data_IF_300455900376
#
_entry.id   IF_300455900376
#
_cell.length_a   1.000
_cell.length_b   1.000
_cell.length_c   1.000
_cell.angle_alpha   90.00
_cell.angle_beta   90.00
_cell.angle_gamma   90.00
#
_symmetry.space_group_name_H-M   'P 1'
#
loop_
_entity.id
_entity.type
_entity.pdbx_description
1 polymer ?
#
# COMPACT_ATOMS: atom_id res chain seq x y z
N UNK A 1 28.63 1.74 -13.29
CA UNK A 1 26.52 1.75 -13.22
C UNK A 1 26.10 3.43 -12.98
N UNK A 2 26.93 4.44 -12.15
CA UNK A 2 26.42 5.53 -11.86
C UNK A 2 26.13 6.39 -13.65
N UNK A 3 27.09 6.32 -14.78
CA UNK A 3 26.62 7.29 -15.73
C UNK A 3 25.90 6.75 -15.97
N UNK A 4 25.58 5.61 -16.91
CA UNK A 4 24.40 4.94 -17.26
C UNK A 4 22.90 5.40 -16.36
N UNK A 5 22.84 5.72 -15.19
CA UNK A 5 21.63 5.85 -14.22
C UNK A 5 21.65 7.50 -14.40
N UNK A 6 22.46 7.94 -14.55
CA UNK A 6 22.54 9.86 -14.72
C UNK A 6 21.92 10.22 -16.54
N UNK A 7 22.30 9.51 -17.17
CA UNK A 7 21.85 9.76 -18.70
C UNK A 7 20.55 9.25 -18.85
N UNK A 8 20.01 8.42 -18.23
CA UNK A 8 18.70 7.63 -18.48
C UNK A 8 17.68 8.84 -17.57
N UNK A 9 17.95 9.08 -16.27
CA UNK A 9 17.71 9.99 -15.48
C UNK A 9 17.25 11.24 -16.40
N UNK A 10 18.58 11.77 -16.75
CA UNK A 10 18.26 13.35 -18.05
C UNK A 10 17.56 13.26 -18.95
N UNK A 11 17.65 11.87 -19.66
CA UNK A 11 17.08 11.49 -20.79
C UNK A 11 15.42 11.57 -20.73
N UNK A 12 14.96 10.65 -19.63
CA UNK A 12 13.59 10.55 -19.00
C UNK A 12 12.91 12.37 -18.13
N UNK A 13 13.82 13.49 -17.78
CA UNK A 13 13.74 14.87 -17.56
C UNK A 13 13.49 15.65 -18.69
N UNK A 14 14.13 15.41 -19.92
CA UNK A 14 13.83 15.57 -21.54
C UNK A 14 12.89 15.33 -22.02
N UNK A 15 12.49 14.12 -22.04
CA UNK A 15 11.16 13.34 -22.22
C UNK A 15 9.93 13.99 -21.85
N UNK A 16 10.26 13.95 -21.09
CA UNK A 16 8.76 14.06 -19.51
C UNK A 16 8.68 15.83 -19.92
N UNK A 17 9.85 17.17 -20.03
CA UNK A 17 9.12 18.43 -20.20
C UNK A 17 8.82 18.50 -21.77
N UNK A 18 9.36 17.62 -22.93
CA UNK A 18 8.26 17.31 -23.98
C UNK A 18 6.61 16.78 -24.11
N UNK A 19 6.19 16.00 -23.10
CA UNK A 19 5.57 15.36 -22.64
C UNK A 19 4.77 15.98 -22.02
N UNK A 20 4.74 17.01 -21.16
CA UNK A 20 3.98 17.61 -20.38
C UNK A 20 2.69 18.48 -21.35
N UNK A 21 2.78 18.59 -22.04
CA UNK A 21 1.63 19.20 -22.87
C UNK A 21 0.40 18.45 -23.52
N UNK A 22 1.07 16.51 -23.10
CA UNK A 22 0.01 15.78 -23.82
C UNK A 22 -1.39 15.67 -22.93
N UNK A 23 -2.33 15.50 -23.11
CA UNK A 23 -3.62 15.46 -21.96
C UNK A 23 -3.22 14.13 -21.52
N UNK A 24 -3.67 13.90 -20.45
CA UNK A 24 -3.49 12.80 -19.38
C UNK A 24 -4.40 11.33 -19.98
N UNK A 25 -5.20 12.30 -20.43
CA UNK A 25 -6.73 11.29 -21.32
C UNK A 25 -6.08 10.51 -22.76
N UNK A 26 -5.35 11.36 -22.94
CA UNK A 26 -4.43 10.74 -24.58
C UNK A 26 -3.12 9.79 -23.50
N UNK A 27 -2.44 9.80 -23.10
CA UNK A 27 -1.94 8.69 -22.23
C UNK A 27 -2.79 7.42 -21.30
N UNK A 28 -3.74 7.93 -20.71
CA UNK A 28 -4.43 6.53 -20.36
C UNK A 28 -5.22 5.98 -21.91
N UNK A 29 -5.80 6.23 -22.80
CA UNK A 29 -6.10 5.58 -23.76
C UNK A 29 -4.64 5.22 -24.54
N UNK A 30 -3.11 5.42 -24.52
CA UNK A 30 -2.34 5.06 -24.96
C UNK A 30 -2.11 3.83 -24.15
N UNK A 31 -1.88 3.97 -23.01
CA UNK A 31 -1.80 2.63 -21.84
C UNK A 31 -2.70 2.05 -22.21
N UNK A 32 -3.88 1.77 -22.03
CA UNK A 32 -4.86 0.75 -22.21
C UNK A 32 -4.99 0.44 -23.74
N UNK A 33 -4.64 1.02 -24.56
CA UNK A 33 -4.36 -0.27 -25.91
C UNK A 33 -3.24 -0.81 -25.77
N UNK A 34 -2.29 -0.35 -25.21
CA UNK A 34 -0.95 -1.17 -25.52
C UNK A 34 -0.69 -1.90 -24.44
N UNK A 35 -1.41 -1.70 -23.01
CA UNK A 35 -1.24 -2.86 -21.90
C UNK A 35 -2.27 -3.37 -21.66
N UNK A 36 -2.45 -4.94 -21.59
CA UNK A 36 -3.50 -5.54 -20.96
C UNK A 36 -3.20 -6.14 -19.11
N UNK A 37 -3.55 -5.92 -18.20
CA UNK A 37 -3.58 -6.40 -17.43
C UNK A 37 -4.32 -7.63 -17.10
N UNK A 38 -3.23 -8.37 -16.63
CA UNK A 38 -3.44 -10.17 -16.59
C UNK A 38 -3.52 -10.76 -15.02
N UNK A 39 -3.79 -11.51 -14.86
CA UNK A 39 -4.00 -13.01 -14.21
C UNK A 39 -1.80 -13.13 -13.59
N UNK A 40 -1.58 -13.23 -12.42
CA UNK A 40 -0.37 -13.95 -12.64
C UNK A 40 -0.24 -15.06 -12.22
N UNK A 41 1.14 -15.95 -12.87
CA UNK A 41 0.71 -17.16 -12.77
C UNK A 41 1.40 -17.75 -11.63
N UNK A 42 0.28 -19.04 -10.76
CA UNK A 42 0.33 -19.35 -9.82
C UNK A 42 -0.17 -18.23 -8.72
N UNK A 43 -1.10 -18.52 -9.46
CA UNK A 43 -2.16 -16.84 -8.38
C UNK A 43 -2.27 -17.49 -7.32
N UNK A 44 -1.95 -16.26 -5.99
CA UNK A 44 -1.57 -16.15 -4.40
C UNK A 44 -3.43 -15.57 -4.18
N UNK A 45 -4.03 -15.90 -5.19
CA UNK A 45 -5.71 -15.12 -5.18
C UNK A 45 -6.39 -16.29 -4.54
N UNK A 46 -5.64 -17.99 -4.68
CA UNK A 46 -6.52 -19.10 -4.40
C UNK A 46 -5.51 -19.06 -2.95
N UNK A 47 -5.77 -19.36 -1.93
CA UNK A 47 -5.59 -19.90 -1.08
C UNK A 47 -5.40 -19.09 0.18
N UNK A 48 -4.50 -19.27 0.87
CA UNK A 48 -4.11 -18.47 2.10
C UNK A 48 -3.25 -17.00 2.43
N UNK A 49 -3.22 -16.67 0.44
CA UNK A 49 -2.36 -15.50 -0.13
C UNK A 49 -3.74 -14.93 -0.53
N UNK A 50 -5.10 -15.30 -0.42
CA UNK A 50 -6.32 -14.56 -1.25
C UNK A 50 -6.56 -13.29 -0.61
N UNK A 51 -6.73 -12.08 -1.21
CA UNK A 51 -7.43 -10.83 -1.07
C UNK A 51 -8.27 -10.53 0.18
N UNK A 52 -8.72 -10.46 0.78
CA UNK A 52 -10.19 -10.01 1.79
C UNK A 52 -10.79 -8.98 1.47
N UNK A 53 -11.98 -8.95 1.95
CA UNK A 53 -12.53 -8.10 1.83
C UNK A 53 -12.41 -6.86 2.75
N UNK A 54 -12.71 -5.53 2.30
CA UNK A 54 -12.78 -4.70 3.72
C UNK A 54 -14.43 -4.40 4.01
N UNK A 55 -14.21 -4.80 5.75
CA UNK A 55 -15.43 -5.21 6.52
C UNK A 55 -16.13 -3.38 6.54
N UNK A 56 -14.60 -2.51 7.21
CA UNK A 56 -14.61 -1.16 7.52
C UNK A 56 -15.69 -0.97 8.80
N UNK A 57 -16.40 -1.34 9.23
CA UNK A 57 -16.94 -1.39 10.67
C UNK A 57 -16.58 -2.88 11.45
N UNK A 58 -16.63 -2.45 12.71
CA UNK A 58 -16.31 -3.06 13.87
C UNK A 58 -16.92 -4.49 13.87
N UNK A 59 -17.06 -5.47 14.22
CA UNK A 59 -17.65 -6.60 14.50
C UNK A 59 -17.75 -6.89 15.18
N UNK A 60 -18.16 -7.49 16.03
CA UNK A 60 -18.08 -8.18 18.05
C UNK A 60 -18.18 -9.69 17.22
N UNK A 61 -16.75 -10.14 18.11
CA UNK A 61 -16.11 -12.06 17.80
C UNK A 61 -16.91 -12.61 19.13
N UNK A 62 -18.23 -13.04 18.54
CA UNK A 62 -19.24 -13.98 19.36
C UNK A 62 -18.43 -15.60 19.87
N UNK A 63 -17.33 -16.08 18.61
CA UNK A 63 -17.30 -17.38 18.97
C UNK A 63 -15.50 -17.48 19.49
N UNK A 64 -15.37 -17.38 20.92
CA UNK A 64 -13.65 -17.84 20.94
C UNK A 64 -13.54 -18.93 21.70
N UNK A 65 -12.71 -19.74 21.28
CA UNK A 65 -12.05 -21.11 21.36
C UNK A 65 -10.60 -20.71 22.57
N UNK A 66 -11.16 -21.13 23.93
CA UNK A 66 -10.33 -21.27 24.94
C UNK A 66 -10.83 -19.67 25.46
N UNK A 67 -10.03 -19.48 26.59
CA UNK A 67 -10.33 -18.09 27.66
C UNK A 67 -9.03 -17.03 27.68
N UNK A 68 -9.66 -16.02 27.72
CA UNK A 68 -8.85 -14.50 27.31
C UNK A 68 -8.25 -14.81 29.15
N UNK A 69 -6.57 -14.39 29.46
CA UNK A 69 -6.28 -14.25 30.58
C UNK A 69 -7.42 -13.33 31.27
N UNK A 70 -7.19 -13.04 32.81
CA UNK A 70 -7.29 -12.39 33.60
C UNK A 70 -7.14 -10.81 33.44
N UNK A 71 -5.38 -11.31 33.21
CA UNK A 71 -4.35 -10.01 33.40
C UNK A 71 -4.08 -9.55 31.95
N UNK A 72 -4.65 -10.02 31.16
CA UNK A 72 -4.79 -9.57 29.31
C UNK A 72 -4.88 -8.15 29.37
N UNK A 73 -4.14 -7.26 28.95
CA UNK A 73 -4.23 -5.86 29.07
C UNK A 73 -5.56 -5.27 28.13
N UNK A 74 -6.46 -4.33 28.33
CA UNK A 74 -7.15 -3.91 27.27
C UNK A 74 -6.28 -3.13 26.31
N UNK A 75 -7.21 -3.20 25.56
CA UNK A 75 -6.35 -2.01 24.11
C UNK A 75 -6.46 -2.61 22.85
N UNK A 76 -5.87 -2.62 21.81
CA UNK A 76 -6.00 -2.68 20.60
C UNK A 76 -4.90 -3.45 19.84
N UNK A 77 -4.77 -4.38 19.33
CA UNK A 77 -3.77 -5.52 18.43
C UNK A 77 -4.06 -4.68 17.34
N UNK A 78 -2.99 -3.92 16.65
CA UNK A 78 -3.33 -3.78 15.12
C UNK A 78 -2.08 -4.67 13.96
N UNK A 79 -2.25 -5.31 12.94
CA UNK A 79 -1.26 -5.95 12.39
C UNK A 79 -1.64 -5.17 11.17
N UNK A 80 -0.37 -5.04 9.94
CA UNK A 80 -0.45 -4.58 8.71
C UNK A 80 -0.34 -5.87 7.82
N UNK A 81 -0.61 -5.75 6.41
CA UNK A 81 0.16 -6.87 5.71
C UNK A 81 -0.98 -6.45 3.97
N UNK A 82 -0.40 -6.58 3.24
CA UNK A 82 -1.03 -6.24 1.67
C UNK A 82 -1.73 -7.44 1.50
N UNK A 83 -2.73 -6.67 1.19
CA UNK A 83 -3.61 -7.00 0.24
C UNK A 83 -4.39 -6.65 -1.18
N UNK A 84 -4.25 -7.09 -1.93
CA UNK A 84 -4.18 -6.36 -3.54
C UNK A 84 -5.79 -6.00 -3.77
N UNK A 85 -5.38 -5.04 -4.29
CA UNK A 85 -7.31 -4.30 -4.50
C UNK A 85 -8.21 -4.75 -5.23
N UNK A 86 -7.26 -5.13 -6.24
CA UNK A 86 -7.72 -5.83 -8.00
C UNK A 86 -7.54 -7.28 -7.76
N UNK A 87 -7.35 -7.95 -6.91
CA UNK A 87 -6.89 -9.78 -6.75
C UNK A 87 -6.10 -9.97 -7.27
N UNK A 88 -5.78 -10.66 -8.41
CA UNK A 88 -4.35 -11.02 -9.45
C UNK A 88 -4.24 -10.51 -10.24
N UNK A 89 -4.74 -9.44 -10.33
CA UNK A 89 -4.29 -8.53 -11.67
C UNK A 89 -2.89 -7.79 -11.50
N UNK A 90 -1.53 -8.56 -11.14
CA UNK A 90 -0.41 -7.89 -10.87
C UNK A 90 0.61 -7.99 -12.17
N UNK A 91 0.11 -8.14 -13.40
CA UNK A 91 0.85 -8.90 -14.30
C UNK A 91 0.70 -8.01 -15.70
N UNK A 92 1.61 -7.52 -16.48
CA UNK A 92 0.94 -6.87 -17.80
C UNK A 92 1.46 -7.84 -18.89
N UNK A 93 0.54 -7.68 -19.98
CA UNK A 93 1.50 -8.23 -21.30
C UNK A 93 1.16 -6.62 -21.90
N UNK A 94 2.30 -6.77 -23.09
CA UNK A 94 2.18 -5.35 -24.19
C UNK A 94 3.22 -5.68 -25.37
N UNK A 95 3.03 -4.79 -26.31
CA UNK A 95 3.98 -5.45 -27.42
C UNK A 95 5.84 -5.35 -27.05
N UNK A 96 5.72 -4.53 -25.41
CA UNK A 96 7.06 -4.19 -25.14
C UNK A 96 7.63 -5.45 -24.71
N UNK A 97 6.55 -6.80 -24.28
CA UNK A 97 7.04 -7.81 -23.70
C UNK A 97 5.82 -7.90 -21.81
N UNK A 98 6.45 -8.78 -21.16
CA UNK A 98 5.54 -9.07 -20.15
C UNK A 98 6.33 -8.05 -19.03
N UNK A 99 5.51 -7.34 -17.82
CA UNK A 99 5.83 -6.54 -16.42
C UNK A 99 5.49 -7.51 -15.62
N UNK A 100 5.64 -7.62 -14.52
CA UNK A 100 4.48 -7.87 -13.20
C UNK A 100 5.18 -7.34 -12.03
N UNK A 101 4.08 -7.42 -10.67
CA UNK A 101 4.74 -6.89 -9.32
C UNK A 101 5.19 -8.35 -8.91
N UNK A 102 5.18 -8.14 -7.91
CA UNK A 102 6.23 -9.22 -6.69
C UNK A 102 4.37 -10.04 -6.25
N UNK A 103 4.64 -10.81 -6.36
CA UNK A 103 3.41 -11.84 -5.74
C UNK A 103 2.66 -11.34 -4.36
N UNK A 104 3.75 -10.98 -3.56
CA UNK A 104 3.29 -10.69 -2.27
C UNK A 104 2.75 -9.15 -2.01
N UNK A 105 3.05 -8.46 -3.18
CA UNK A 105 3.04 -6.85 -3.07
C UNK A 105 1.01 -6.85 -3.63
N UNK A 106 1.06 -5.63 -2.47
CA UNK A 106 -0.69 -5.33 -2.74
C UNK A 106 -0.85 -3.80 -1.59
N UNK A 107 -1.71 -3.42 -1.90
CA UNK A 107 -2.01 -2.55 -0.98
C UNK A 107 -1.89 -3.23 0.47
N UNK A 108 -1.89 -1.81 1.58
CA UNK A 108 -2.20 -1.66 2.71
C UNK A 108 -3.34 -2.07 3.32
N UNK A 109 -3.39 -3.09 4.00
CA UNK A 109 -4.77 -3.64 4.95
C UNK A 109 -4.53 -3.45 6.64
N UNK A 110 -5.08 -3.22 6.65
CA UNK A 110 -5.13 -3.04 8.51
C UNK A 110 -6.12 -3.67 8.97
N UNK A 111 -5.44 -4.65 10.34
CA UNK A 111 -6.45 -5.83 10.63
C UNK A 111 -6.35 -5.50 12.22
N UNK A 112 -7.23 -4.99 13.17
CA UNK A 112 -7.49 -4.63 14.20
C UNK A 112 -8.50 -5.57 15.20
N UNK A 113 -8.00 -6.33 16.35
CA UNK A 113 -8.72 -6.42 17.36
C UNK A 113 -8.81 -5.75 18.50
N UNK A 114 -9.98 -5.39 19.30
CA UNK A 114 -10.59 -4.59 20.35
C UNK A 114 -10.65 -5.10 21.01
N UNK A 115 -9.78 -4.98 22.70
CA UNK A 115 -10.59 -6.19 23.59
C UNK A 115 -10.60 -4.83 24.82
N UNK A 116 -12.27 -5.24 25.62
CA UNK A 116 -12.45 -4.70 26.16
C UNK A 116 -12.77 -5.46 27.38
N UNK A 117 -12.22 -4.81 28.85
CA UNK A 117 -12.55 -5.83 29.72
C UNK A 117 -14.30 -5.09 30.46
N UNK A 118 -15.31 -6.16 30.49
CA UNK A 118 -16.17 -5.63 31.19
C UNK A 118 -16.26 -5.94 31.82
N UNK A 119 -16.95 -4.88 33.32
CA UNK A 119 -16.65 -4.69 34.72
C UNK A 119 -17.41 -5.75 35.61
N UNK A 120 -18.18 -6.71 35.10
CA UNK A 120 -18.60 -7.94 35.73
C UNK A 120 -19.24 -8.93 34.75
N UNK A 121 -18.24 -9.28 33.80
CA UNK A 121 -18.33 -10.48 32.88
C UNK A 121 -17.26 -11.06 31.54
N UNK A 122 -17.43 -11.32 30.87
CA UNK A 122 -16.47 -12.54 30.06
C UNK A 122 -15.76 -10.74 29.24
N UNK A 123 -14.63 -10.96 28.48
CA UNK A 123 -13.95 -9.86 27.44
C UNK A 123 -14.69 -9.70 26.57
N UNK A 124 -15.14 -8.50 26.00
CA UNK A 124 -15.46 -8.06 24.42
C UNK A 124 -14.20 -8.44 23.75
N UNK A 125 -14.44 -8.63 22.59
CA UNK A 125 -13.28 -8.79 21.39
C UNK A 125 -14.47 -8.16 20.36
N UNK A 126 -13.98 -7.08 19.25
CA UNK A 126 -14.10 -6.88 17.84
C UNK A 126 -13.17 -6.99 17.34
N UNK A 127 -13.17 -6.87 15.90
CA UNK A 127 -12.58 -7.02 15.06
C UNK A 127 -13.08 -5.72 13.66
N UNK A 128 -11.95 -5.42 12.92
CA UNK A 128 -12.77 -4.68 11.83
C UNK A 128 -10.96 -4.80 10.96
N UNK A 129 -10.87 -4.69 9.65
CA UNK A 129 -10.53 -4.50 8.79
C UNK A 129 -10.63 -3.06 7.44
N UNK A 130 -9.39 -2.85 7.62
CA UNK A 130 -9.18 -1.38 6.51
C UNK A 130 -8.36 -1.06 5.82
N UNK A 131 -8.28 -0.86 4.67
CA UNK A 131 -7.11 -0.64 3.85
C UNK A 131 -6.73 1.32 3.97
N UNK A 132 -5.34 1.52 4.07
CA UNK A 132 -4.59 2.63 4.69
C UNK A 132 -4.89 3.03 3.12
N UNK A 133 -5.32 3.92 3.32
CA UNK A 133 -6.08 5.12 2.21
C UNK A 133 -4.99 5.59 1.46
N UNK A 134 -4.06 5.45 0.84
CA UNK A 134 -3.27 6.11 0.55
C UNK A 134 -3.60 6.81 -1.30
N UNK A 135 -2.83 8.11 -1.55
CA UNK A 135 -3.61 8.48 -2.76
C UNK A 135 -3.55 7.65 -4.02
N UNK A 136 -2.95 6.56 -4.29
CA UNK A 136 -2.76 5.81 -5.19
C UNK A 136 -4.21 4.86 -5.16
N UNK A 137 -4.37 4.06 -4.22
CA UNK A 137 -5.37 3.63 -3.74
C UNK A 137 -7.03 4.71 -3.97
N UNK A 138 -6.53 5.75 -3.67
CA UNK A 138 -8.18 6.57 -4.02
C UNK A 138 -8.64 6.89 -5.37
N UNK A 139 -7.52 7.10 -6.26
CA UNK A 139 -7.02 6.88 -8.26
C UNK A 139 -8.11 5.70 -8.22
N UNK A 140 -7.00 4.26 -7.52
CA UNK A 140 -7.48 2.96 -8.67
C UNK A 140 -8.96 2.57 -8.26
N UNK A 141 -9.26 2.87 -6.81
CA UNK A 141 -10.78 3.00 -6.06
C UNK A 141 -11.49 3.32 -7.06
N UNK A 142 -11.53 5.51 -7.60
CA UNK A 142 -12.28 5.81 -7.96
C UNK A 142 -12.32 5.46 -9.70
N UNK A 143 -11.38 4.87 -10.11
CA UNK A 143 -11.04 4.18 -11.67
C UNK A 143 -11.80 3.15 -11.46
N UNK A 144 -11.79 2.03 -10.60
CA UNK A 144 -12.50 0.53 -10.42
C UNK A 144 -11.62 -0.22 -11.49
N UNK A 145 -10.37 0.07 -11.52
CA UNK A 145 -9.12 -0.69 -12.80
C UNK A 145 -8.16 -0.58 -12.26
N UNK A 146 -6.93 -1.43 -12.07
CA UNK A 146 -5.70 -0.97 -11.49
C UNK A 146 -5.42 -0.05 -12.91
N UNK A 147 -4.29 1.09 -12.00
CA UNK A 147 -3.92 2.17 -13.23
C UNK A 147 -2.45 2.13 -13.29
N UNK A 148 -1.27 1.56 -12.17
CA UNK A 148 -0.26 1.42 -12.29
C UNK A 148 0.13 0.32 -13.24
N UNK A 149 1.02 0.41 -14.05
CA UNK A 149 1.76 -0.74 -15.04
C UNK A 149 2.55 -1.46 -13.79
N UNK A 150 2.64 -2.91 -13.76
CA UNK A 150 4.16 -3.09 -13.07
C UNK A 150 5.14 -2.95 -13.79
N UNK A 151 6.47 -2.30 -12.80
CA UNK A 151 7.88 -2.07 -13.29
C UNK A 151 8.93 -2.71 -12.22
N UNK A 152 8.50 -4.00 -11.47
CA UNK A 152 8.96 -4.41 -10.92
C UNK A 152 9.99 -5.56 -11.40
N UNK A 153 9.51 -6.42 -12.16
CA UNK A 153 9.65 -8.14 -12.84
C UNK A 153 9.59 -8.02 -14.28
N UNK A 154 10.31 -8.42 -15.02
CA UNK A 154 9.40 -9.02 -16.38
C UNK A 154 10.96 -8.96 -17.29
N UNK A 155 10.32 -8.56 -18.61
CA UNK A 155 11.27 -7.85 -19.80
C UNK A 155 11.59 -6.47 -19.30
N UNK A 156 13.20 -6.50 -19.78
CA UNK A 156 13.52 -4.96 -19.41
C UNK A 156 12.64 -3.93 -20.81
N UNK A 157 11.93 -3.85 -21.63
CA UNK A 157 11.64 -3.21 -22.34
C UNK A 157 10.26 -2.50 -21.64
N UNK A 158 9.70 -4.08 -21.20
CA UNK A 158 8.45 -3.60 -20.70
C UNK A 158 8.26 -3.16 -19.11
N UNK A 159 9.34 -3.38 -17.88
CA UNK A 159 9.71 -2.32 -17.20
C UNK A 159 10.00 -0.97 -17.53
N UNK A 160 10.92 -0.55 -18.54
CA UNK A 160 11.16 0.79 -18.52
C UNK A 160 9.93 1.47 -19.39
N UNK A 161 9.29 0.90 -19.87
CA UNK A 161 8.21 1.58 -20.60
C UNK A 161 7.14 1.54 -19.71
N UNK A 162 6.23 0.70 -18.47
CA UNK A 162 6.00 0.84 -17.49
C UNK A 162 6.63 2.12 -16.24
N UNK A 163 7.75 2.14 -16.24
CA UNK A 163 8.33 3.48 -15.21
C UNK A 163 7.85 4.66 -16.31
N UNK A 164 8.13 4.55 -17.57
CA UNK A 164 8.24 6.10 -17.96
C UNK A 164 6.40 6.11 -18.19
N UNK A 165 5.49 5.36 -18.60
CA UNK A 165 4.17 5.33 -18.22
C UNK A 165 3.64 5.87 -16.79
N UNK A 166 3.97 5.27 -15.98
CA UNK A 166 3.69 5.57 -14.53
C UNK A 166 3.79 7.20 -14.43
N UNK A 167 5.38 7.69 -14.40
CA UNK A 167 5.57 8.36 -13.97
C UNK A 167 4.87 9.93 -15.13
N UNK A 168 4.44 9.96 -16.61
CA UNK A 168 4.08 10.37 -17.10
C UNK A 168 2.39 10.95 -16.84
N UNK A 169 2.10 9.55 -16.11
CA UNK A 169 0.52 9.72 -15.99
C UNK A 169 0.34 10.37 -14.41
N UNK A 170 1.56 9.92 -13.68
CA UNK A 170 0.84 10.02 -12.37
C UNK A 170 2.43 11.32 -11.63
N UNK A 171 3.31 11.29 -12.37
CA UNK A 171 4.19 11.97 -11.54
C UNK A 171 5.21 11.23 -10.39
N UNK A 172 4.41 9.70 -10.82
CA UNK A 172 4.88 8.43 -9.86
C UNK A 172 5.40 7.08 -10.56
N UNK A 173 6.44 6.49 -10.16
CA UNK A 173 6.65 5.16 -11.16
C UNK A 173 5.67 3.86 -10.40
N UNK A 174 5.72 3.85 -9.01
CA UNK A 174 4.91 2.79 -8.09
C UNK A 174 3.98 3.41 -7.60
N UNK A 175 3.11 2.78 -6.97
CA UNK A 175 2.19 3.08 -5.98
C UNK A 175 2.57 3.53 -4.43
N UNK A 176 2.22 4.02 -4.22
CA UNK A 176 2.40 4.60 -2.51
C UNK A 176 1.54 3.12 -1.60
N UNK A 177 2.72 2.72 -1.36
CA UNK A 177 1.80 1.71 -0.63
C UNK A 177 2.39 2.00 0.94
N UNK A 178 1.69 1.31 2.03
CA UNK A 178 1.96 1.38 3.66
C UNK A 178 1.29 0.01 4.08
N UNK A 179 2.08 -0.91 3.78
CA UNK A 179 1.27 -2.64 3.86
C UNK A 179 2.52 -3.02 4.81
N UNK A 180 3.34 -2.81 5.34
CA UNK A 180 4.63 -4.07 6.40
C UNK A 180 4.37 -3.87 7.40
N UNK A 181 4.54 -2.33 8.19
CA UNK A 181 4.19 -2.31 9.67
C UNK A 181 3.41 -0.93 10.20
N UNK A 182 3.07 -1.38 11.71
CA UNK A 182 2.46 -0.37 12.33
C UNK A 182 3.58 0.11 13.36
N UNK A 183 3.37 0.94 13.65
CA UNK A 183 4.71 1.59 15.05
C UNK A 183 3.65 3.18 15.66
N UNK A 184 3.87 3.07 17.11
CA UNK A 184 3.68 4.41 17.68
C UNK A 184 4.29 5.56 17.94
N UNK A 185 4.45 6.20 17.49
CA UNK A 185 5.48 7.76 18.22
C UNK A 185 4.46 8.47 18.50
N UNK A 186 4.81 9.25 19.86
CA UNK A 186 4.74 10.58 20.13
C UNK A 186 3.23 10.39 20.28
N UNK A 187 2.49 9.52 20.30
CA UNK A 187 1.20 9.21 20.75
C UNK A 187 -0.09 9.22 19.34
N UNK A 188 0.68 8.84 18.30
CA UNK A 188 0.82 8.39 16.63
C UNK A 188 0.63 7.96 16.87
N UNK A 189 0.26 6.98 16.02
CA UNK A 189 -0.17 5.50 15.22
C UNK A 189 0.02 5.75 13.46
N UNK A 190 1.51 4.99 12.93
CA UNK A 190 1.51 5.06 11.69
C UNK A 190 1.63 3.88 11.10
N UNK A 191 1.08 3.68 9.82
CA UNK A 191 1.32 2.85 9.08
C UNK A 191 2.54 3.08 7.66
N UNK A 192 3.35 2.02 7.71
CA UNK A 192 4.31 2.25 6.79
C UNK A 192 4.96 1.15 6.00
N UNK A 193 5.40 1.27 4.60
CA UNK A 193 6.64 0.90 3.97
C UNK A 193 7.50 1.03 3.89
N UNK A 194 8.75 0.50 2.92
CA UNK A 194 9.89 1.17 2.17
C UNK A 194 9.89 2.36 1.44
N UNK A 195 8.51 2.45 0.58
CA UNK A 195 8.74 3.17 -0.48
C UNK A 195 8.05 4.12 -0.30
N UNK A 196 7.08 4.91 0.85
CA UNK A 196 6.45 5.74 1.07
C UNK A 196 6.32 6.73 2.19
N UNK A 197 6.01 7.82 2.84
CA UNK A 197 5.90 8.42 3.85
C UNK A 197 5.21 7.71 4.71
N UNK A 198 4.78 7.65 5.90
CA UNK A 198 4.29 6.84 7.13
C UNK A 198 2.73 7.93 6.77
N UNK A 199 2.01 7.08 7.09
CA UNK A 199 0.64 7.21 6.83
C UNK A 199 -0.23 6.90 8.54
N UNK A 200 -0.89 8.18 9.30
CA UNK A 200 -1.51 8.61 10.25
C UNK A 200 -2.61 7.87 10.09
N UNK A 201 -2.51 6.82 11.17
CA UNK A 201 -3.67 5.91 11.31
C UNK A 201 -4.75 6.20 13.05
N UNK A 202 -6.22 6.34 12.68
CA UNK A 202 -6.86 6.60 13.53
C UNK A 202 -7.10 5.03 14.64
N UNK A 203 -6.75 5.12 15.51
CA UNK A 203 -6.91 3.20 16.29
C UNK A 203 -8.31 3.41 16.64
N UNK A 204 -8.94 4.27 16.43
CA UNK A 204 -10.55 3.86 17.24
C UNK A 204 -11.57 3.05 16.38
N UNK A 205 -11.01 3.54 14.59
CA UNK A 205 -11.87 2.89 13.50
C UNK A 205 -10.86 2.41 12.32
N UNK A 206 -9.67 2.72 12.19
CA UNK A 206 -8.59 2.93 11.57
C UNK A 206 -8.77 3.28 10.21
N UNK A 207 -9.30 4.45 10.37
CA UNK A 207 -9.68 5.67 9.29
C UNK A 207 -7.57 5.95 9.01
N UNK A 208 -7.22 6.80 8.06
CA UNK A 208 -5.50 7.18 7.64
C UNK A 208 -6.19 8.38 7.43
N UNK A 209 -5.38 9.13 8.47
CA UNK A 209 -5.30 10.56 8.61
C UNK A 209 -4.33 11.09 7.40
N UNK A 210 -3.41 12.14 7.72
CA UNK A 210 -2.75 12.90 6.83
C UNK A 210 -1.05 11.58 6.69
N UNK A 211 -0.35 12.07 5.92
CA UNK A 211 0.97 11.61 5.50
C UNK A 211 1.98 12.18 6.40
N UNK A 212 2.72 11.74 6.92
CA UNK A 212 3.38 12.21 8.35
C UNK A 212 4.78 12.59 7.74
N UNK A 213 5.04 13.98 6.88
CA UNK A 213 6.47 14.30 6.71
C UNK A 213 7.56 15.52 7.53
N UNK A 214 6.48 15.28 8.88
CA UNK A 214 7.51 16.48 9.70
C UNK A 214 7.31 17.60 9.44
N UNK A 215 6.14 17.73 8.93
CA UNK A 215 5.94 19.58 8.45
C UNK A 215 6.21 19.99 7.34
N UNK A 216 6.58 19.22 6.63
CA UNK A 216 7.30 19.79 4.93
C UNK A 216 8.81 19.21 5.10
N UNK A 217 9.27 18.74 6.74
CA UNK A 217 10.99 18.98 6.29
C UNK A 217 11.45 17.83 6.17
N UNK A 218 10.42 16.40 5.52
CA UNK A 218 10.54 15.39 4.97
C UNK A 218 9.90 14.96 3.86
N UNK A 219 11.17 14.66 2.55
CA UNK A 219 9.97 14.09 1.36
C UNK A 219 10.38 12.91 1.01
N UNK A 220 11.07 12.24 1.61
CA UNK A 220 11.50 11.03 1.13
C UNK A 220 10.71 9.39 1.60
N UNK A 221 11.13 8.33 1.16
CA UNK A 221 10.35 6.98 1.17
C UNK A 221 11.33 7.35 3.16
N UNK A 222 10.08 6.28 3.84
CA UNK A 222 10.74 6.22 5.25
C UNK A 222 10.38 4.53 5.08
N UNK A 223 11.31 4.52 6.38
CA UNK A 223 11.70 2.80 6.87
C UNK A 223 10.49 1.74 7.12
N UNK A 224 9.98 0.68 6.68
CA UNK A 224 9.24 -0.17 6.97
C UNK A 224 9.66 -0.62 8.57
N UNK A 225 10.59 -0.84 9.12
CA UNK A 225 11.37 -0.96 10.12
C UNK A 225 11.62 -0.44 11.26
N UNK A 226 10.93 0.70 11.64
CA UNK A 226 11.12 2.06 12.75
C UNK A 226 11.68 1.61 14.13
N UNK A 227 12.57 1.72 14.69
CA UNK A 227 12.93 1.65 16.29
C UNK A 227 12.36 2.42 16.97
N UNK A 228 11.27 2.80 17.43
CA UNK A 228 11.17 4.06 18.66
C UNK A 228 12.23 3.76 19.86
N UNK A 229 12.77 4.76 20.10
CA UNK A 229 13.72 5.09 21.08
C UNK A 229 12.88 5.83 22.18
N UNK A 230 11.82 5.07 23.69
CA UNK A 230 11.64 5.97 24.82
C UNK A 230 13.18 6.60 25.63
N UNK A 231 13.15 8.01 24.92
CA UNK A 231 14.34 8.65 26.00
C UNK A 231 13.64 8.77 27.94
N UNK A 232 14.31 8.01 28.24
CA UNK A 232 13.58 8.08 29.70
C UNK A 232 14.60 9.75 30.28
N UNK A 233 14.00 10.42 30.12
CA UNK A 233 14.64 11.56 31.43
C UNK A 233 14.98 11.06 32.60
N UNK A 234 16.15 11.36 33.13
CA UNK A 234 16.73 10.79 34.16
C UNK A 234 16.75 12.05 35.42
#
# INVERSE_FOLDING_TARGET
GDLLVKNLSSRIDEASKVLKDVPQRFLDALVDSTFKFTDQPLDPSESNFAPVDEIGEAIEIHQIEGAIPEDFPEGVYIRNGSNPLFGALHSTASIFGQSREIWVEGEGMLHALYFTKNSSGPWSVSYVNRYVQSETLRLERARQKPCFLPAIEGDSAAIIAAYIFNFLRFGKVNKDISNTNVFDHAGRVFAVAENHLPQEICIQNLDTGDTWDLGGEWDRAFTAHPKVWKTVYL
#
